data_IF_379942666081
#
_entry.id   IF_379942666081
#
_cell.length_a   1.000
_cell.length_b   1.000
_cell.length_c   1.000
_cell.angle_alpha   90.00
_cell.angle_beta   90.00
_cell.angle_gamma   90.00
#
_symmetry.space_group_name_H-M   'P 1'
#
loop_
_entity.id
_entity.type
_entity.pdbx_description
1 polymer ?
#
# COMPACT_ATOMS: atom_id res chain seq x y z
N UNK A 1 7.81 11.79 -8.88
CA UNK A 1 6.76 13.32 -8.61
C UNK A 1 5.91 13.20 -9.77
N UNK A 2 4.59 14.19 -8.57
CA UNK A 2 3.56 14.85 -9.43
C UNK A 2 2.98 16.03 -8.84
N UNK A 3 3.17 17.15 -9.50
CA UNK A 3 2.78 18.23 -8.53
C UNK A 3 1.60 18.81 -9.34
N UNK A 4 0.33 19.63 -8.19
CA UNK A 4 -0.57 20.38 -9.24
C UNK A 4 -0.69 21.55 -8.51
N UNK A 5 -0.36 22.79 -9.08
CA UNK A 5 -0.57 24.04 -8.28
C UNK A 5 -1.67 24.80 -9.00
N UNK A 6 -2.69 25.38 -8.22
CA UNK A 6 -4.13 25.83 -8.99
C UNK A 6 -3.59 27.47 -9.05
N UNK A 7 -3.19 28.32 -10.18
CA UNK A 7 -3.32 29.66 -9.78
C UNK A 7 -4.14 30.55 -9.61
N UNK A 8 -5.14 30.01 -9.77
CA UNK A 8 -6.75 30.98 -9.43
C UNK A 8 -7.02 30.90 -8.06
N UNK A 9 -7.09 29.69 -7.66
CA UNK A 9 -6.83 29.54 -6.01
C UNK A 9 -5.33 29.70 -5.54
N UNK A 10 -4.69 29.61 -5.86
CA UNK A 10 -3.46 30.20 -5.04
C UNK A 10 -3.28 29.13 -3.63
N UNK A 11 -2.35 28.06 -4.26
CA UNK A 11 -2.97 26.64 -3.54
C UNK A 11 -2.02 25.35 -4.13
N UNK A 12 -1.78 24.71 -3.69
CA UNK A 12 -1.05 23.54 -4.13
C UNK A 12 -2.65 22.66 -4.19
N UNK A 13 -3.07 21.77 -5.11
CA UNK A 13 -4.12 20.82 -5.32
C UNK A 13 -3.39 19.13 -5.05
N UNK A 14 -2.21 19.03 -5.63
CA UNK A 14 -1.64 17.54 -5.77
C UNK A 14 0.04 17.52 -5.19
N UNK A 15 0.58 16.48 -4.62
CA UNK A 15 1.78 16.67 -4.41
C UNK A 15 1.91 14.96 -4.25
N UNK A 16 2.42 14.14 -5.11
CA UNK A 16 2.85 13.23 -4.74
C UNK A 16 3.86 13.07 -5.15
N UNK A 17 4.90 12.43 -4.08
CA UNK A 17 6.16 11.97 -4.19
C UNK A 17 6.60 10.58 -3.10
N UNK A 18 7.75 10.39 -3.93
CA UNK A 18 8.69 8.94 -3.27
C UNK A 18 9.98 9.00 -3.24
N UNK A 19 10.33 7.77 -2.46
CA UNK A 19 11.53 7.72 -2.95
C UNK A 19 11.89 6.05 -2.85
N UNK A 20 12.41 5.26 -3.30
CA UNK A 20 12.46 4.09 -3.38
C UNK A 20 14.07 3.56 -3.40
N UNK A 21 14.76 2.80 -2.53
CA UNK A 21 15.92 2.63 -2.08
C UNK A 21 16.26 0.83 -1.88
N UNK A 22 16.92 0.56 -3.24
CA UNK A 22 17.27 -1.14 -3.72
C UNK A 22 18.66 -1.21 -3.75
N UNK A 23 18.73 -2.66 -3.04
CA UNK A 23 19.95 -2.75 -2.80
C UNK A 23 20.45 -4.22 -4.43
N UNK A 24 21.39 -4.71 -4.61
CA UNK A 24 21.49 -6.04 -5.36
C UNK A 24 20.53 -7.25 -4.84
N UNK A 25 20.65 -7.65 -3.54
CA UNK A 25 20.25 -8.78 -2.63
C UNK A 25 18.80 -8.77 -2.80
N UNK A 26 18.63 -7.75 -3.73
CA UNK A 26 16.30 -6.87 -3.79
C UNK A 26 15.97 -6.58 -2.60
N UNK A 27 16.29 -6.08 -1.93
CA UNK A 27 16.05 -5.77 -0.58
C UNK A 27 15.62 -4.31 -1.07
N UNK A 28 14.66 -3.81 -0.54
CA UNK A 28 14.37 -2.30 -1.10
C UNK A 28 12.87 -1.69 0.34
N UNK A 29 13.32 -0.60 0.58
CA UNK A 29 12.81 0.24 1.37
C UNK A 29 12.28 1.19 0.33
N UNK A 30 10.53 1.14 0.16
CA UNK A 30 10.14 2.80 -0.56
C UNK A 30 9.57 3.50 0.83
N UNK A 31 9.57 5.15 0.68
CA UNK A 31 8.56 5.66 1.31
C UNK A 31 7.96 6.76 0.32
N UNK A 32 6.94 7.13 0.56
CA UNK A 32 5.94 7.47 -0.30
C UNK A 32 4.89 8.68 0.67
N UNK A 33 4.90 10.01 -0.09
CA UNK A 33 4.21 11.09 0.28
C UNK A 33 2.85 11.11 -0.18
N UNK A 34 2.09 11.67 -0.16
CA UNK A 34 0.51 11.40 -0.93
C UNK A 34 -0.04 12.73 -0.28
N UNK A 35 -0.84 13.87 -1.16
CA UNK A 35 -1.56 15.04 -1.10
C UNK A 35 -2.11 15.02 -2.07
N UNK A 36 -3.45 15.29 -1.53
CA UNK A 36 -4.56 15.70 -2.76
C UNK A 36 -5.56 16.44 -1.79
N UNK A 37 -5.61 17.94 -2.56
CA UNK A 37 -6.64 18.84 -1.25
C UNK A 37 -7.74 19.05 -2.76
N UNK A 38 -9.03 18.81 -2.02
CA UNK A 38 -10.48 18.92 -2.56
C UNK A 38 -10.97 20.07 -2.17
N UNK A 39 -11.47 21.26 -2.77
CA UNK A 39 -12.51 22.55 -2.65
C UNK A 39 -13.70 21.73 -1.89
N UNK A 40 -13.76 22.65 -0.93
CA UNK A 40 -15.13 22.67 0.07
C UNK A 40 -16.32 22.64 -0.53
N UNK A 41 -16.39 23.03 -1.74
CA UNK A 41 -17.23 23.17 -2.49
C UNK A 41 -17.72 22.53 -3.93
N UNK A 42 -16.96 21.31 -3.79
CA UNK A 42 -16.67 19.65 -4.07
C UNK A 42 -17.50 18.87 -3.34
N UNK A 43 -18.23 18.13 -4.05
CA UNK A 43 -19.41 17.07 -3.19
C UNK A 43 -19.22 15.74 -3.97
N UNK A 44 -19.18 14.72 -3.66
CA UNK A 44 -19.40 13.53 -4.30
C UNK A 44 -20.43 13.31 -4.75
N UNK A 45 -20.41 12.40 -5.78
CA UNK A 45 -21.96 11.86 -6.42
C UNK A 45 -22.75 11.24 -5.49
N UNK A 46 -22.53 11.00 -4.34
CA UNK A 46 -23.96 10.71 -2.57
C UNK A 46 -23.97 11.84 -2.36
N UNK A 47 -23.74 13.67 -2.75
CA UNK A 47 -23.61 14.34 -2.01
C UNK A 47 -22.90 14.84 -0.36
N UNK A 48 -21.94 14.19 -0.75
CA UNK A 48 -20.76 14.13 0.68
C UNK A 48 -19.76 14.87 0.51
N UNK A 49 -19.29 16.14 1.12
CA UNK A 49 -17.72 16.98 0.75
C UNK A 49 -16.66 15.99 0.59
N UNK A 50 -15.89 16.14 -0.64
CA UNK A 50 -14.71 15.20 -0.55
C UNK A 50 -13.72 15.93 0.11
N UNK A 51 -13.28 15.24 1.44
CA UNK A 51 -12.30 15.16 2.04
C UNK A 51 -11.09 15.26 1.32
N UNK A 52 -9.96 15.61 1.56
CA UNK A 52 -8.47 15.73 1.01
C UNK A 52 -8.01 14.23 1.98
N UNK A 53 -6.73 14.16 0.78
CA UNK A 53 -5.69 12.93 1.75
C UNK A 53 -4.73 13.26 1.88
N UNK A 54 -4.03 13.68 2.61
CA UNK A 54 -2.98 13.79 3.25
C UNK A 54 -1.93 11.91 4.06
N UNK A 55 -1.18 11.39 3.48
CA UNK A 55 -0.70 10.36 3.69
C UNK A 55 0.24 10.44 3.60
N UNK A 56 1.40 9.31 4.58
CA UNK A 56 2.29 8.99 4.21
C UNK A 56 2.89 7.34 4.49
N UNK A 57 3.07 6.67 3.21
CA UNK A 57 3.35 4.80 3.02
C UNK A 57 4.88 4.43 2.96
N UNK A 58 4.93 3.96 3.76
CA UNK A 58 6.67 3.04 3.66
C UNK A 58 6.22 1.47 3.47
N UNK A 59 7.00 0.61 2.40
CA UNK A 59 7.04 -0.25 2.33
C UNK A 59 8.69 -0.86 2.19
N UNK A 60 8.71 -2.01 2.80
CA UNK A 60 10.56 -2.65 3.34
C UNK A 60 9.96 -4.34 2.43
N UNK A 61 10.95 -4.50 1.53
CA UNK A 61 11.16 -6.36 1.35
C UNK A 61 12.77 -6.31 1.48
N UNK A 62 12.54 -7.23 2.34
CA UNK A 62 13.99 -7.81 3.37
C UNK A 62 14.09 -10.08 2.05
N UNK A 63 15.35 -9.32 1.47
CA UNK A 63 15.65 -11.09 1.11
C UNK A 63 16.67 -11.19 2.25
N UNK A 64 15.67 -12.43 3.03
CA UNK A 64 16.71 -12.79 4.34
C UNK A 64 17.67 -14.02 3.81
N UNK A 65 16.85 -15.12 2.72
CA UNK A 65 17.72 -16.60 2.07
C UNK A 65 17.26 -16.97 1.11
N UNK A 66 17.71 -17.60 0.35
CA UNK A 66 17.06 -17.85 -0.96
C UNK A 66 15.44 -18.08 -1.40
N UNK A 67 15.45 -18.91 0.00
CA UNK A 67 14.07 -19.50 -0.52
C UNK A 67 12.77 -18.84 1.04
N UNK A 68 13.22 -17.53 0.83
CA UNK A 68 12.42 -16.62 1.99
C UNK A 68 12.55 -15.04 2.18
N UNK A 69 11.48 -14.20 1.96
CA UNK A 69 11.27 -13.03 1.37
C UNK A 69 10.48 -12.84 2.74
N UNK A 70 10.65 -11.56 3.44
CA UNK A 70 9.90 -10.70 4.23
C UNK A 70 9.64 -9.42 3.99
N UNK A 71 8.06 -8.89 4.20
CA UNK A 71 7.51 -7.50 3.66
C UNK A 71 6.93 -7.04 4.87
N UNK A 72 7.08 -5.83 4.79
CA UNK A 72 6.08 -4.92 5.88
C UNK A 72 5.81 -3.67 5.00
N UNK A 73 4.52 -3.94 5.26
CA UNK A 73 3.79 -2.06 4.70
C UNK A 73 3.18 -0.96 5.58
N UNK A 74 3.29 -0.16 5.96
CA UNK A 74 2.71 0.78 6.84
C UNK A 74 2.17 2.02 6.04
N UNK A 75 0.95 2.44 6.26
CA UNK A 75 0.11 3.52 5.67
C UNK A 75 -0.49 4.06 7.16
N UNK A 76 -0.52 5.62 7.02
CA UNK A 76 -0.92 6.56 7.90
C UNK A 76 -1.33 7.69 7.73
N UNK A 77 -2.49 7.99 7.71
CA UNK A 77 -3.56 9.07 7.29
C UNK A 77 -2.62 10.02 8.31
N UNK A 78 -1.77 11.30 7.67
CA UNK A 78 -1.39 12.47 8.39
C UNK A 78 -2.58 13.43 8.68
N UNK A 79 -3.60 13.85 7.70
CA UNK A 79 -4.62 14.83 8.44
C UNK A 79 -5.59 14.19 9.54
N UNK A 80 -5.98 13.07 9.58
CA UNK A 80 -6.62 12.38 10.84
C UNK A 80 -5.72 12.05 11.77
N UNK A 81 -4.53 12.20 11.45
CA UNK A 81 -3.71 11.27 12.77
C UNK A 81 -3.60 9.81 13.17
N UNK A 82 -4.46 9.36 11.98
CA UNK A 82 -4.31 7.85 12.82
C UNK A 82 -3.43 6.99 11.34
N UNK A 83 -3.00 5.94 11.87
CA UNK A 83 -2.56 4.59 11.12
C UNK A 83 -3.90 3.93 9.84
N UNK A 84 -3.90 3.72 8.63
CA UNK A 84 -4.71 3.37 8.01
C UNK A 84 -4.50 2.01 8.00
N UNK A 85 -3.16 1.45 7.92
CA UNK A 85 -2.83 -0.37 7.67
C UNK A 85 -1.95 -0.50 8.35
N UNK A 86 -1.37 -1.75 8.61
CA UNK A 86 0.08 -2.72 8.46
C UNK A 86 -0.23 -3.89 8.32
N UNK A 87 1.07 -3.86 7.05
CA UNK A 87 0.72 -5.29 6.38
C UNK A 87 2.05 -6.10 6.71
N UNK A 88 2.12 -7.41 7.46
CA UNK A 88 3.39 -8.15 7.65
C UNK A 88 3.10 -9.24 6.26
N UNK A 89 4.31 -9.44 5.89
CA UNK A 89 4.47 -11.13 4.75
C UNK A 89 5.64 -11.43 4.70
N UNK A 90 5.55 -12.73 4.18
CA UNK A 90 6.46 -13.53 3.99
C UNK A 90 5.71 -14.24 3.03
N UNK A 91 7.21 -14.17 1.86
CA UNK A 91 7.10 -15.28 0.43
C UNK A 91 7.96 -16.26 0.94
N UNK A 92 7.51 -17.66 0.88
CA UNK A 92 8.64 -18.77 0.86
C UNK A 92 8.50 -19.71 -0.72
N UNK A 93 9.79 -19.29 -1.11
CA UNK A 93 9.77 -19.76 -2.62
C UNK A 93 11.02 -21.05 -3.23
N UNK A 94 9.87 -22.26 -3.17
CA UNK A 94 10.69 -23.27 -3.78
C UNK A 94 10.93 -23.68 -5.39
N UNK A 95 11.32 -24.76 -6.11
CA UNK A 95 11.42 -24.29 -7.51
C UNK A 95 9.98 -24.85 -8.68
N UNK A 96 8.77 -25.86 -7.42
CA UNK A 96 7.74 -25.84 -7.99
C UNK A 96 6.71 -25.43 -7.03
N UNK A 97 6.74 -24.50 -6.16
CA UNK A 97 5.61 -23.85 -5.15
C UNK A 97 6.04 -22.66 -4.98
N UNK A 98 5.42 -21.78 -4.25
CA UNK A 98 5.55 -20.50 -3.72
C UNK A 98 3.98 -20.50 -3.06
N UNK A 99 4.72 -20.17 -1.74
CA UNK A 99 3.85 -20.09 -0.27
C UNK A 99 3.85 -18.49 0.15
N UNK A 100 2.67 -17.58 0.16
CA UNK A 100 2.69 -16.57 0.62
C UNK A 100 1.94 -16.35 1.80
N UNK A 101 2.47 -15.90 3.16
CA UNK A 101 1.46 -15.41 3.97
C UNK A 101 1.67 -13.58 3.81
N UNK A 102 0.49 -13.60 4.39
CA UNK A 102 0.26 -12.13 4.40
C UNK A 102 -0.64 -11.56 5.71
N UNK A 103 -0.26 -10.36 6.58
CA UNK A 103 -1.17 -10.61 8.09
C UNK A 103 -1.62 -8.64 7.93
N UNK A 104 -2.89 -8.57 7.66
CA UNK A 104 -3.55 -7.30 7.16
C UNK A 104 -4.03 -6.84 8.83
N UNK A 105 -3.30 -5.80 9.69
CA UNK A 105 -3.59 -4.92 10.96
C UNK A 105 -4.60 -3.95 10.06
N UNK A 106 -5.78 -4.05 9.58
CA UNK A 106 -6.39 -2.40 9.35
C UNK A 106 -6.52 -1.96 10.72
N UNK A 107 -6.55 -0.43 10.69
CA UNK A 107 -7.08 -0.44 11.48
C UNK A 107 -8.55 0.63 10.91
N UNK A 108 -9.39 1.56 11.92
CA UNK A 108 -10.66 2.50 12.07
C UNK A 108 -10.42 3.65 11.28
N UNK A 109 -10.41 4.01 9.83
CA UNK A 109 -10.68 4.99 9.30
C UNK A 109 -11.60 5.82 9.39
N UNK A 110 -11.14 7.12 9.88
CA UNK A 110 -12.23 8.34 10.18
C UNK A 110 -13.05 8.59 8.87
N UNK A 111 -13.91 7.97 8.42
CA UNK A 111 -14.45 8.22 7.16
C UNK A 111 -16.16 8.93 7.76
N UNK A 112 -16.60 9.62 7.96
CA UNK A 112 -17.64 10.21 8.26
C UNK A 112 -19.08 9.04 7.35
N UNK A 113 -18.47 8.54 6.43
CA UNK A 113 -19.62 7.91 5.46
C UNK A 113 -19.68 6.00 5.47
N UNK A 114 -18.45 5.42 6.18
CA UNK A 114 -18.21 4.14 6.27
C UNK A 114 -17.51 4.09 7.83
N UNK A 115 -18.09 3.21 8.81
CA UNK A 115 -17.89 2.95 9.87
C UNK A 115 -16.94 2.09 9.67
N UNK A 116 -15.72 2.02 9.34
CA UNK A 116 -15.00 1.00 8.98
C UNK A 116 -14.58 0.61 10.75
N UNK A 117 -14.69 -0.48 10.93
CA UNK A 117 -13.87 -1.29 12.47
C UNK A 117 -12.63 -1.53 11.70
N UNK A 118 -11.62 -1.73 13.49
CA UNK A 118 -10.43 -2.20 13.40
C UNK A 118 -10.53 -3.93 13.00
N UNK A 119 -10.28 -4.51 11.84
CA UNK A 119 -10.11 -5.85 11.41
C UNK A 119 -8.70 -6.20 11.12
N UNK A 120 -8.57 -7.67 11.18
CA UNK A 120 -7.34 -8.06 11.09
C UNK A 120 -7.72 -9.43 10.49
N UNK A 121 -7.20 -9.46 8.49
CA UNK A 121 -6.86 -10.13 8.17
C UNK A 121 -6.02 -10.91 7.88
N UNK A 122 -6.29 -12.31 7.57
CA UNK A 122 -4.73 -13.33 7.15
C UNK A 122 -5.26 -14.21 5.93
N UNK A 123 -4.25 -13.81 5.01
CA UNK A 123 -4.27 -14.20 3.84
C UNK A 123 -3.10 -15.26 3.44
N UNK A 124 -3.33 -16.58 2.96
CA UNK A 124 -2.58 -17.60 2.98
C UNK A 124 -2.74 -17.92 1.22
N UNK A 125 -2.02 -17.76 0.62
CA UNK A 125 -1.50 -17.85 -1.07
C UNK A 125 -0.92 -19.20 -1.63
N UNK A 126 -1.23 -20.32 -1.87
CA UNK A 126 -0.59 -20.97 -2.55
C UNK A 126 -0.59 -21.13 -4.16
N UNK A 127 1.42 -20.56 -4.49
CA UNK A 127 1.10 -20.69 -6.27
C UNK A 127 1.99 -21.81 -6.42
N UNK A 128 1.18 -22.80 -7.13
CA UNK A 128 2.20 -23.79 -7.78
C UNK A 128 2.92 -23.24 -9.49
N UNK A 129 4.00 -23.45 -9.34
CA UNK A 129 4.95 -22.77 -10.80
C UNK A 129 5.65 -23.84 -11.12
N UNK A 130 5.87 -24.28 -12.39
CA UNK A 130 7.00 -25.23 -12.98
C UNK A 130 5.79 -26.81 -13.19
N UNK A 131 4.81 -26.66 -13.36
CA UNK A 131 3.65 -27.59 -13.20
C UNK A 131 3.14 -28.54 -14.63
N UNK A 132 4.34 -28.18 -15.85
CA UNK A 132 4.42 -28.64 -17.13
C UNK A 132 5.59 -28.67 -17.80
N UNK A 133 6.26 -29.70 -18.23
CA UNK A 133 6.70 -29.75 -20.14
C UNK A 133 6.07 -31.14 -20.66
N UNK A 134 4.86 -31.42 -20.95
CA UNK A 134 4.07 -32.20 -21.74
C UNK A 134 4.21 -32.49 -22.91
N UNK A 135 5.27 -33.81 -23.32
CA UNK A 135 5.63 -33.96 -24.97
C UNK A 135 4.34 -34.99 -24.89
N UNK A 136 3.64 -35.06 -25.62
CA UNK A 136 2.46 -35.67 -26.35
C UNK A 136 3.88 -36.36 -27.68
N UNK A 137 3.51 -37.93 -27.65
CA UNK A 137 3.91 -38.84 -28.38
C UNK A 137 2.93 -39.32 -29.44
#
# INVERSE_FOLDING_TARGET
MELEYNPNRNHLDVLNTGVTVTDKRKDHLSVQYRFTRFPSDVVSLQGVPLQGVEEINTALGIHIIDPLDLYFDYRYNLLDKVRIETVYGLDFRQPCWELSLRVHDINRQPDPTETHHKEIKVMVYITLTGLGKYRVK
#
